data_IF_453869604714
#
_entry.id   IF_453869604714
#
_cell.length_a   1.000
_cell.length_b   1.000
_cell.length_c   1.000
_cell.angle_alpha   90.00
_cell.angle_beta   90.00
_cell.angle_gamma   90.00
#
_symmetry.space_group_name_H-M   'P 1'
#
loop_
_entity.id
_entity.type
_entity.pdbx_description
1 polymer ?
#
# COMPACT_ATOMS: atom_id res chain seq x y z
N UNK A 1 -38.67 1.76 -12.34
CA UNK A 1 -37.46 1.21 -12.92
C UNK A 1 -36.75 1.52 -11.47
N UNK A 2 -35.80 0.12 -12.24
CA UNK A 2 -34.63 -0.68 -10.89
C UNK A 2 -33.52 0.17 -11.46
N UNK A 3 -33.18 0.95 -10.88
CA UNK A 3 -31.77 2.12 -10.77
C UNK A 3 -30.43 1.71 -9.96
N UNK A 4 -30.67 0.37 -9.82
CA UNK A 4 -29.51 -0.16 -9.44
C UNK A 4 -28.27 -0.13 -9.96
N UNK A 5 -27.02 0.49 -9.97
CA UNK A 5 -25.53 0.53 -10.11
C UNK A 5 -25.06 -1.33 -9.33
N UNK A 6 -24.36 -2.25 -9.99
CA UNK A 6 -23.77 -3.17 -8.68
C UNK A 6 -22.38 -3.19 -10.08
N UNK A 7 -21.79 -3.97 -8.80
CA UNK A 7 -20.15 -4.18 -9.25
C UNK A 7 -20.51 -5.37 -10.65
N UNK A 8 -19.88 -5.26 -11.85
CA UNK A 8 -19.56 -6.39 -12.70
C UNK A 8 -18.67 -7.37 -12.35
N UNK A 9 -17.89 -7.43 -11.52
CA UNK A 9 -17.46 -8.18 -10.31
C UNK A 9 -17.81 -9.22 -9.65
N UNK A 10 -17.93 -8.40 -8.71
CA UNK A 10 -19.02 -9.34 -7.32
C UNK A 10 -20.45 -9.54 -7.69
N UNK A 11 -21.26 -8.96 -8.41
CA UNK A 11 -22.57 -8.85 -8.67
C UNK A 11 -23.29 -7.92 -7.69
N UNK A 12 -22.63 -7.79 -6.09
CA UNK A 12 -23.32 -7.13 -5.62
C UNK A 12 -23.22 -5.23 -5.88
N UNK A 13 -23.53 -4.31 -4.38
CA UNK A 13 -23.86 -3.21 -4.63
C UNK A 13 -22.43 -2.52 -5.34
N UNK A 14 -22.48 -1.81 -6.12
CA UNK A 14 -21.93 -0.54 -6.99
C UNK A 14 -20.42 -0.37 -5.55
N UNK A 15 -19.35 -0.62 -5.74
CA UNK A 15 -18.33 -0.03 -4.79
C UNK A 15 -17.54 0.74 -5.92
N UNK A 16 -16.54 2.11 -4.93
CA UNK A 16 -15.60 2.45 -5.58
C UNK A 16 -14.26 1.81 -5.04
N UNK A 17 -13.36 1.70 -5.90
CA UNK A 17 -12.29 0.77 -5.28
C UNK A 17 -12.46 -0.57 -5.69
N UNK A 18 -11.14 -1.30 -5.10
CA UNK A 18 -11.17 -2.85 -5.33
C UNK A 18 -12.23 -3.83 -4.69
N UNK A 19 -12.52 -4.37 -5.47
CA UNK A 19 -13.91 -5.59 -5.82
C UNK A 19 -13.00 -6.37 -4.42
N UNK A 20 -13.94 -6.15 -3.36
CA UNK A 20 -13.68 -7.51 -1.78
C UNK A 20 -14.02 -8.60 -2.07
N UNK A 21 -14.83 -9.35 -3.32
CA UNK A 21 -14.83 -10.48 -3.72
C UNK A 21 -14.68 -11.12 -4.76
N UNK A 22 -12.72 -10.41 -5.04
CA UNK A 22 -12.04 -10.61 -6.05
C UNK A 22 -11.06 -11.25 -5.75
N UNK A 23 -10.98 -12.94 -5.33
CA UNK A 23 -10.47 -13.52 -4.77
C UNK A 23 -9.29 -13.92 -5.53
N UNK A 24 -8.85 -13.26 -6.32
CA UNK A 24 -7.40 -12.88 -7.14
C UNK A 24 -6.49 -11.95 -6.79
N UNK A 25 -7.47 -10.80 -6.43
CA UNK A 25 -6.89 -9.91 -5.37
C UNK A 25 -6.88 -9.94 -3.71
N UNK A 26 -7.59 -10.65 -3.57
CA UNK A 26 -7.41 -11.36 -2.26
C UNK A 26 -5.86 -12.18 -1.89
N UNK A 27 -6.13 -13.11 -2.96
CA UNK A 27 -5.41 -13.85 -2.58
C UNK A 27 -3.24 -12.91 -2.93
N UNK A 28 -3.63 -12.22 -3.79
CA UNK A 28 -2.10 -11.19 -3.97
C UNK A 28 -2.16 -10.39 -3.14
N UNK A 29 -3.14 -9.92 -2.16
CA UNK A 29 -2.73 -9.06 -0.92
C UNK A 29 -2.03 -10.46 0.10
N UNK A 30 -2.96 -11.14 0.21
CA UNK A 30 -2.42 -12.03 1.32
C UNK A 30 -1.01 -12.49 0.87
N UNK A 31 -0.80 -13.14 -0.21
CA UNK A 31 0.52 -13.25 -0.73
C UNK A 31 1.59 -12.60 -0.24
N UNK A 32 1.28 -10.71 -0.60
CA UNK A 32 2.01 -10.06 -0.61
C UNK A 32 2.24 -9.94 1.12
N UNK A 33 0.91 -9.50 2.06
CA UNK A 33 1.33 -10.03 3.24
C UNK A 33 2.03 -11.13 4.06
N UNK A 34 2.19 -11.84 3.37
CA UNK A 34 3.04 -13.02 4.11
C UNK A 34 4.31 -13.16 3.58
N UNK A 35 4.56 -12.38 1.97
CA UNK A 35 6.32 -11.68 2.04
C UNK A 35 6.61 -10.74 2.88
N UNK A 36 6.05 -10.06 3.71
CA UNK A 36 5.86 -8.97 4.51
C UNK A 36 5.53 -7.50 3.63
N UNK A 37 4.97 -7.57 3.19
CA UNK A 37 4.20 -6.46 1.84
C UNK A 37 3.43 -5.29 3.29
N UNK A 38 3.35 -4.33 3.35
CA UNK A 38 2.53 -3.38 3.92
C UNK A 38 1.58 -2.71 3.32
N UNK A 39 0.51 -2.68 4.01
CA UNK A 39 -0.93 -1.63 3.27
C UNK A 39 -0.21 -0.01 3.38
N UNK A 40 0.04 0.83 2.68
CA UNK A 40 -0.18 2.46 2.38
C UNK A 40 -0.57 3.40 3.58
N UNK A 41 -0.22 3.70 3.82
CA UNK A 41 -0.66 4.61 5.11
C UNK A 41 -1.75 5.73 4.10
N UNK A 42 -1.90 6.50 3.10
CA UNK A 42 -2.18 7.27 2.57
C UNK A 42 -3.73 6.62 1.68
N UNK A 43 -2.98 5.34 1.17
CA UNK A 43 -4.19 4.61 0.22
C UNK A 43 -4.75 3.36 0.50
N UNK A 44 -3.84 2.77 1.34
CA UNK A 44 -4.99 1.27 1.62
C UNK A 44 -4.13 0.05 1.09
N UNK A 45 -3.41 0.83 -0.41
CA UNK A 45 -2.87 -0.64 -1.35
C UNK A 45 -1.86 -1.07 -0.34
N UNK A 46 -1.59 -2.38 -0.82
CA UNK A 46 -0.28 -3.19 -0.29
C UNK A 46 0.60 -2.77 -1.40
N UNK A 47 1.88 -2.60 -0.69
CA UNK A 47 3.07 -2.32 -1.35
C UNK A 47 4.05 -3.70 -0.88
N UNK A 48 4.65 -4.04 -2.00
CA UNK A 48 5.86 -4.79 -1.80
C UNK A 48 7.33 -4.24 -1.92
N UNK A 49 7.90 -4.42 -0.98
CA UNK A 49 9.77 -3.16 -1.30
C UNK A 49 10.56 -4.75 -1.35
N UNK A 50 11.01 -4.11 -2.22
CA UNK A 50 12.13 -5.00 -2.85
C UNK A 50 13.65 -4.65 -2.45
N UNK A 51 14.11 -5.45 -2.26
CA UNK A 51 15.97 -5.31 -1.43
C UNK A 51 16.17 -4.01 -1.56
N UNK A 52 16.61 -3.33 -0.38
CA UNK A 52 18.01 -2.08 -0.56
C UNK A 52 17.02 -0.88 0.19
N UNK A 53 16.37 -0.43 -0.52
CA UNK A 53 15.53 1.07 0.51
C UNK A 53 14.50 0.96 1.26
N UNK A 54 14.21 1.35 1.63
CA UNK A 54 12.88 1.19 2.93
C UNK A 54 12.02 2.14 2.42
N UNK A 55 12.33 3.40 1.97
CA UNK A 55 11.54 4.75 1.17
C UNK A 55 10.81 3.76 -0.10
N UNK A 56 9.67 4.28 0.69
CA UNK A 56 8.75 3.88 -0.59
C UNK A 56 8.07 5.22 -1.18
N UNK A 57 8.91 5.61 -2.53
CA UNK A 57 8.50 6.98 -3.29
C UNK A 57 7.21 6.85 -4.40
N UNK A 58 6.34 6.74 -3.42
CA UNK A 58 5.10 6.37 -4.46
C UNK A 58 4.56 5.37 -5.38
N UNK A 59 3.58 5.50 -5.43
CA UNK A 59 3.16 3.59 -6.57
C UNK A 59 2.22 4.20 -7.32
N UNK A 60 1.98 3.96 -8.66
CA UNK A 60 1.08 4.03 -9.86
C UNK A 60 -0.42 4.91 -9.30
N UNK A 61 -1.04 4.51 -8.10
CA UNK A 61 -2.59 4.73 -7.82
C UNK A 61 -1.74 5.96 -6.62
N UNK A 62 -0.70 6.15 -6.02
CA UNK A 62 -0.18 7.47 -4.94
C UNK A 62 0.89 8.19 -4.67
N UNK A 63 0.99 9.00 -4.93
CA UNK A 63 2.31 9.69 -4.75
C UNK A 63 2.95 9.91 -3.27
N UNK A 64 2.22 9.41 -2.64
CA UNK A 64 2.91 9.57 -0.83
C UNK A 64 4.24 8.56 -0.64
N UNK A 65 5.04 9.58 0.13
CA UNK A 65 6.32 9.12 0.39
C UNK A 65 6.22 9.02 1.76
N UNK A 66 6.53 7.34 2.20
CA UNK A 66 6.19 6.67 3.19
C UNK A 66 7.38 5.72 3.78
N UNK A 67 7.87 5.70 5.01
CA UNK A 67 8.94 4.47 4.99
C UNK A 67 7.86 3.09 5.55
N UNK A 68 8.54 1.99 4.56
CA UNK A 68 8.00 0.68 4.74
C UNK A 68 7.90 0.38 5.94
N UNK A 69 9.05 0.43 6.87
CA UNK A 69 9.14 0.38 8.47
C UNK A 69 8.21 0.21 9.51
N UNK A 70 7.81 1.46 9.36
CA UNK A 70 7.09 2.29 10.42
C UNK A 70 5.85 2.71 9.92
N UNK A 71 5.64 2.93 9.00
CA UNK A 71 3.97 3.07 8.11
C UNK A 71 3.71 4.86 8.12
N UNK A 72 4.85 5.67 8.52
CA UNK A 72 4.61 6.79 8.97
C UNK A 72 5.49 7.87 7.64
N UNK A 73 5.17 9.04 7.49
CA UNK A 73 5.53 10.07 6.75
C UNK A 73 7.22 10.07 6.38
N UNK A 74 7.70 10.17 5.29
CA UNK A 74 9.13 9.86 5.20
C UNK A 74 9.61 11.57 5.95
N UNK A 75 8.99 11.96 5.33
CA UNK A 75 9.63 13.34 6.93
C UNK A 75 9.72 13.48 7.68
N UNK A 76 8.39 12.63 8.56
CA UNK A 76 8.40 12.90 10.10
C UNK A 76 9.02 11.37 10.42
N UNK A 77 9.47 10.80 9.78
CA UNK A 77 9.86 9.70 10.44
C UNK A 77 11.86 9.86 10.30
N UNK A 78 12.11 10.56 10.13
CA UNK A 78 13.25 10.93 10.33
C UNK A 78 14.49 10.70 11.15
N UNK A 79 14.81 9.08 12.01
CA UNK A 79 15.36 8.62 12.56
C UNK A 79 14.57 8.01 14.32
N UNK A 80 13.04 8.31 14.27
CA UNK A 80 11.78 7.99 15.38
C UNK A 80 11.74 6.33 15.75
N UNK A 81 12.23 5.64 14.37
CA UNK A 81 11.91 4.55 14.72
C UNK A 81 13.06 3.58 14.59
N UNK A 82 13.08 2.36 15.53
CA UNK A 82 14.46 1.30 15.56
C UNK A 82 14.88 0.95 13.74
N UNK A 83 15.68 1.15 13.24
CA UNK A 83 16.12 1.00 12.03
C UNK A 83 16.37 2.18 10.75
N UNK A 84 15.69 3.83 11.63
CA UNK A 84 15.66 4.56 10.42
C UNK A 84 16.83 5.38 9.76
N UNK A 85 18.25 4.93 10.81
CA UNK A 85 19.47 5.44 10.31
C UNK A 85 20.18 4.78 8.93
N UNK A 86 19.45 3.55 8.19
CA UNK A 86 20.62 3.37 7.13
C UNK A 86 20.55 3.62 5.81
N UNK A 87 19.36 4.68 5.52
CA UNK A 87 19.20 4.93 4.26
C UNK A 87 18.73 6.55 4.30
N UNK A 88 18.85 7.20 5.66
CA UNK A 88 18.40 8.90 5.52
C UNK A 88 20.02 9.23 5.08
N UNK A 89 20.97 9.06 4.91
CA UNK A 89 22.26 9.48 4.84
C UNK A 89 22.66 9.53 3.64
N UNK A 90 22.12 9.30 2.37
CA UNK A 90 22.53 9.33 0.76
C UNK A 90 21.17 9.86 -0.01
N UNK A 91 21.27 11.15 0.30
CA UNK A 91 21.24 12.19 -0.15
C UNK A 91 22.60 12.99 -0.82
N UNK A 92 22.64 12.43 -1.92
CA UNK A 92 23.75 12.96 -2.47
C UNK A 92 23.36 14.54 -3.52
#
# INVERSE_FOLDING_TARGET
TCGTVTCLSCKNSAHEGPCPDDEGLKAAVEAAEADGGKKCPACGEVVLRGPGCRHISGHSSCQHHWRFLCLADWEDCMGSCEGSHADATRVH
#
